data_IF_993709703765
#
_entry.id   IF_993709703765
#
_cell.length_a   1.000
_cell.length_b   1.000
_cell.length_c   1.000
_cell.angle_alpha   90.00
_cell.angle_beta   90.00
_cell.angle_gamma   90.00
#
_symmetry.space_group_name_H-M   'P 1'
#
loop_
_entity.id
_entity.type
_entity.pdbx_description
1 polymer ?
#
# COMPACT_ATOMS: atom_id res chain seq x y z
N UNK A 1 16.39 -3.21 -6.76
CA UNK A 1 17.01 -2.60 -7.99
C UNK A 1 15.99 -3.69 -9.17
N UNK A 2 15.26 -3.45 -9.84
CA UNK A 2 14.15 -4.25 -10.79
C UNK A 2 14.92 -3.63 -12.58
N UNK A 3 15.10 -4.71 -13.01
CA UNK A 3 15.41 -4.57 -14.27
C UNK A 3 14.50 -5.36 -15.05
N UNK A 4 14.05 -4.23 -16.62
CA UNK A 4 12.38 -4.16 -17.54
C UNK A 4 13.26 -4.48 -18.53
N UNK A 5 12.86 -4.47 -19.70
CA UNK A 5 12.51 -4.40 -21.31
C UNK A 5 13.30 -2.82 -21.61
N UNK A 6 13.13 -1.77 -20.92
CA UNK A 6 13.71 -0.56 -20.86
C UNK A 6 15.38 0.02 -20.22
N UNK A 7 15.15 -1.10 -19.14
CA UNK A 7 16.42 -0.89 -18.41
C UNK A 7 16.50 -1.35 -16.98
N UNK A 8 17.41 -0.75 -16.29
CA UNK A 8 17.19 -0.84 -14.67
C UNK A 8 16.76 0.46 -14.03
N UNK A 9 16.02 0.44 -13.47
CA UNK A 9 15.49 1.15 -12.08
C UNK A 9 15.36 0.77 -10.60
N UNK A 10 15.19 1.76 -10.18
CA UNK A 10 15.24 1.82 -8.58
C UNK A 10 13.95 1.90 -8.19
N UNK A 11 13.00 0.40 -7.06
CA UNK A 11 11.96 0.41 -6.81
C UNK A 11 12.30 0.80 -5.58
N UNK A 12 11.11 1.45 -5.13
CA UNK A 12 10.68 1.73 -3.45
C UNK A 12 9.51 1.21 -3.20
N UNK A 13 9.34 0.39 -1.78
CA UNK A 13 7.92 -0.02 -1.40
C UNK A 13 7.67 0.32 -0.06
N UNK A 14 6.78 0.60 0.56
CA UNK A 14 6.22 0.57 1.84
C UNK A 14 6.67 -0.83 2.34
N UNK A 15 6.82 -0.64 3.94
CA UNK A 15 6.34 -2.06 4.26
C UNK A 15 5.35 -1.90 5.05
N UNK A 16 4.96 -0.87 4.99
CA UNK A 16 3.07 -0.36 5.56
C UNK A 16 1.90 0.25 4.95
N UNK A 17 0.85 -0.43 4.95
CA UNK A 17 -0.01 -0.35 3.84
C UNK A 17 -1.02 0.61 4.80
N UNK A 18 -1.79 1.03 3.84
CA UNK A 18 -2.86 2.34 4.14
C UNK A 18 -2.64 3.74 3.91
N UNK A 19 -3.46 4.31 3.58
CA UNK A 19 -3.29 6.22 2.79
C UNK A 19 -2.56 6.38 3.49
N UNK A 20 -1.57 7.46 3.09
CA UNK A 20 -0.41 8.01 3.40
C UNK A 20 0.55 7.40 3.80
N UNK A 21 0.96 6.10 3.43
CA UNK A 21 1.91 5.51 3.61
C UNK A 21 2.71 5.30 2.44
N UNK A 22 2.14 6.20 1.41
CA UNK A 22 3.29 6.39 0.44
C UNK A 22 4.53 6.86 0.68
N UNK A 23 5.95 6.53 -0.32
CA UNK A 23 7.24 7.16 0.02
C UNK A 23 7.31 8.35 -0.90
N UNK A 24 7.42 9.85 -0.08
CA UNK A 24 8.64 10.61 -1.32
C UNK A 24 9.83 10.62 -0.71
N UNK A 25 10.41 10.97 -1.79
CA UNK A 25 11.74 11.16 -2.36
C UNK A 25 11.94 12.60 -2.05
N UNK A 26 12.55 13.41 -1.38
CA UNK A 26 13.15 14.37 -1.16
C UNK A 26 14.72 14.49 -1.48
N UNK A 27 15.37 15.35 -2.68
CA UNK A 27 16.69 15.34 -2.76
C UNK A 27 16.68 17.11 -2.35
N UNK A 28 17.95 17.12 -1.74
CA UNK A 28 18.97 18.13 -1.66
C UNK A 28 20.16 17.76 -2.17
N UNK A 29 20.74 18.83 -3.38
CA UNK A 29 21.74 18.55 -3.74
C UNK A 29 22.48 19.98 -3.56
N UNK A 30 24.31 19.80 -3.85
CA UNK A 30 25.01 21.24 -3.53
C UNK A 30 25.11 21.93 -5.10
N UNK A 31 24.21 21.45 -6.11
CA UNK A 31 24.61 22.03 -7.16
C UNK A 31 25.42 21.63 -8.31
N UNK A 32 26.44 20.51 -8.40
CA UNK A 32 27.20 20.23 -8.79
C UNK A 32 26.86 19.74 -10.06
N UNK A 33 25.76 19.59 -10.71
CA UNK A 33 24.82 19.80 -12.19
C UNK A 33 25.54 18.71 -13.31
N UNK A 34 25.11 17.83 -13.32
CA UNK A 34 24.77 16.93 -14.60
C UNK A 34 23.98 15.36 -14.34
N UNK A 35 24.59 14.56 -14.59
CA UNK A 35 24.49 13.31 -14.79
C UNK A 35 24.88 12.41 -13.31
N UNK A 36 25.51 12.72 -12.60
CA UNK A 36 25.41 12.65 -10.90
C UNK A 36 24.59 13.53 -10.38
N UNK A 37 23.82 14.00 -10.63
CA UNK A 37 22.52 14.87 -9.72
C UNK A 37 21.62 13.96 -9.36
N UNK A 38 21.41 14.10 -8.17
CA UNK A 38 20.62 12.74 -7.30
C UNK A 38 19.37 13.79 -7.81
N UNK A 39 19.01 14.65 -8.25
CA UNK A 39 17.52 15.35 -8.61
C UNK A 39 16.59 14.55 -9.59
N UNK A 40 17.36 13.39 -9.98
CA UNK A 40 16.54 12.75 -11.21
C UNK A 40 15.86 11.31 -9.76
N UNK A 41 15.77 11.34 -8.96
CA UNK A 41 15.56 10.42 -7.94
C UNK A 41 14.39 11.13 -7.22
N UNK A 42 14.06 12.62 -7.25
CA UNK A 42 13.31 13.07 -6.56
C UNK A 42 11.50 12.97 -7.31
N UNK A 43 10.87 12.26 -5.79
CA UNK A 43 9.53 11.78 -6.05
C UNK A 43 8.51 12.43 -5.25
N UNK A 44 7.59 12.80 -6.05
CA UNK A 44 6.32 12.99 -4.86
C UNK A 44 4.78 12.40 -5.60
N UNK A 45 4.29 11.24 -4.38
CA UNK A 45 3.05 10.53 -4.96
C UNK A 45 2.16 11.20 -4.90
N UNK A 46 2.15 12.56 -4.67
CA UNK A 46 0.66 13.23 -4.81
C UNK A 46 0.29 13.87 -6.45
N UNK A 47 1.94 14.25 -7.43
CA UNK A 47 1.64 14.71 -8.34
C UNK A 47 2.44 13.69 -9.21
N UNK A 48 2.98 12.49 -8.94
CA UNK A 48 3.69 11.30 -9.62
C UNK A 48 2.62 10.90 -10.71
N UNK A 49 2.97 10.44 -11.91
CA UNK A 49 2.47 9.86 -12.86
C UNK A 49 2.44 8.30 -12.34
N UNK A 50 1.33 7.81 -12.82
CA UNK A 50 1.03 5.65 -12.95
C UNK A 50 2.37 5.79 -14.21
N UNK A 51 2.91 4.58 -13.37
CA UNK A 51 4.44 4.06 -14.36
C UNK A 51 3.95 3.74 -15.19
N UNK A 52 4.71 4.00 -16.75
CA UNK A 52 4.04 3.55 -17.72
C UNK A 52 5.57 2.82 -18.61
N UNK A 53 5.60 2.09 -19.66
CA UNK A 53 6.43 1.79 -19.89
C UNK A 53 7.36 2.83 -21.08
N UNK A 54 8.85 2.77 -21.13
CA UNK A 54 9.73 3.77 -21.42
C UNK A 54 9.75 5.21 -20.33
N UNK A 55 8.35 5.16 -19.72
CA UNK A 55 8.42 6.69 -19.06
C UNK A 55 9.33 6.78 -17.95
N UNK A 56 9.63 7.95 -17.31
CA UNK A 56 10.09 8.00 -16.38
C UNK A 56 9.98 7.70 -14.86
N UNK A 57 10.57 8.79 -13.62
CA UNK A 57 9.99 8.39 -12.16
C UNK A 57 7.91 8.06 -12.25
N UNK A 58 7.83 7.50 -11.48
CA UNK A 58 5.97 7.50 -11.53
C UNK A 58 5.88 6.08 -10.33
N UNK A 59 4.84 6.04 -10.24
CA UNK A 59 4.14 4.77 -9.12
C UNK A 59 3.66 3.48 -9.93
N UNK A 60 4.16 2.17 -9.40
CA UNK A 60 3.15 1.19 -9.80
C UNK A 60 1.59 1.17 -8.73
N UNK A 61 1.90 1.33 -7.49
CA UNK A 61 0.62 1.34 -6.92
C UNK A 61 0.49 2.15 -6.33
N UNK A 62 -0.26 3.14 -5.47
CA UNK A 62 -0.46 4.23 -4.61
C UNK A 62 -0.53 3.02 -3.11
N UNK A 63 -0.63 3.52 -2.20
CA UNK A 63 -0.98 3.17 -0.90
C UNK A 63 -2.45 3.73 -0.54
N UNK A 64 -3.41 2.62 -0.26
CA UNK A 64 -4.90 2.74 0.56
C UNK A 64 -4.88 2.09 1.34
N UNK A 65 -5.71 2.58 2.23
CA UNK A 65 -6.58 1.92 2.89
C UNK A 65 -7.82 1.09 2.40
N UNK A 66 -8.46 -0.48 3.10
CA UNK A 66 -9.04 -1.11 3.13
C UNK A 66 -9.97 -0.82 3.02
N UNK A 67 -11.65 -1.07 2.65
CA UNK A 67 -13.01 -1.08 3.47
C UNK A 67 -14.03 -2.42 3.44
N UNK A 68 -14.47 -2.55 4.94
CA UNK A 68 -14.91 -3.38 5.22
C UNK A 68 -16.18 -3.27 6.12
N UNK A 69 -17.14 -4.26 6.01
CA UNK A 69 -18.80 -3.92 6.58
C UNK A 69 -18.28 -5.07 7.57
N UNK A 70 -18.75 -4.68 8.85
CA UNK A 70 -18.80 -5.64 10.02
C UNK A 70 -20.56 -5.43 10.50
N UNK A 71 -21.27 -6.39 10.63
CA UNK A 71 -22.50 -6.21 10.71
C UNK A 71 -23.22 -4.67 10.49
N UNK A 72 -23.35 -4.24 9.12
CA UNK A 72 -24.05 -3.43 8.20
C UNK A 72 -22.98 -2.24 8.27
N UNK A 73 -22.34 -1.97 9.47
CA UNK A 73 -21.11 -0.97 10.08
C UNK A 73 -19.79 -1.01 9.16
N UNK A 74 -20.01 0.01 8.09
CA UNK A 74 -18.44 0.27 6.86
C UNK A 74 -16.98 0.76 8.30
N UNK A 75 -16.36 0.07 7.95
CA UNK A 75 -14.89 0.54 9.11
C UNK A 75 -13.89 0.25 7.80
N UNK A 76 -12.92 1.58 7.63
CA UNK A 76 -11.73 1.53 6.95
C UNK A 76 -10.33 1.17 7.73
N UNK A 77 -9.81 0.36 6.73
CA UNK A 77 -8.92 -0.75 7.70
C UNK A 77 -7.44 -0.68 6.55
N UNK A 78 -6.26 0.31 7.99
CA UNK A 78 -4.95 0.57 7.00
C UNK A 78 -4.12 -0.81 6.88
N UNK A 79 -4.51 -1.84 7.49
CA UNK A 79 -3.90 -2.88 7.68
C UNK A 79 -4.98 -4.22 7.08
N UNK A 80 -5.02 -5.54 6.05
CA UNK A 80 -5.12 -6.56 6.35
C UNK A 80 -5.42 -7.03 7.68
N UNK A 81 -4.53 -7.12 8.41
CA UNK A 81 -4.66 -8.13 9.43
C UNK A 81 -5.12 -6.37 10.49
N UNK A 82 -6.54 -7.07 11.02
CA UNK A 82 -7.85 -6.28 11.79
C UNK A 82 -7.80 -7.11 13.06
N UNK A 83 -7.83 -5.92 14.49
CA UNK A 83 -7.57 -6.57 15.62
C UNK A 83 -8.48 -5.42 16.25
N UNK A 84 -9.05 -4.09 15.71
CA UNK A 84 -9.09 -2.93 16.59
C UNK A 84 -10.77 -2.65 16.27
N UNK A 85 -11.55 -3.33 15.40
CA UNK A 85 -12.98 -3.51 15.31
C UNK A 85 -13.77 -4.66 15.42
N UNK A 86 -13.63 -5.76 16.16
CA UNK A 86 -14.03 -6.64 16.91
C UNK A 86 -13.37 -6.80 18.59
N UNK A 87 -13.94 -6.27 19.49
CA UNK A 87 -12.91 -6.75 20.81
C UNK A 87 -12.93 -7.74 20.73
N UNK A 88 -11.51 -8.23 21.76
CA UNK A 88 -11.03 -9.56 21.42
C UNK A 88 -10.68 -10.16 20.19
N UNK A 89 -11.22 -9.66 19.24
CA UNK A 89 -11.22 -10.79 17.73
C UNK A 89 -10.13 -9.98 16.78
N UNK A 90 -9.20 -10.89 16.33
CA UNK A 90 -8.30 -10.37 15.71
C UNK A 90 -8.19 -11.37 13.89
N UNK A 91 -8.36 -11.08 12.47
CA UNK A 91 -8.53 -11.24 11.57
C UNK A 91 -7.65 -11.17 10.67
N UNK A 92 -7.62 -12.11 9.33
CA UNK A 92 -6.95 -11.36 8.18
C UNK A 92 -7.56 -11.29 7.34
N UNK A 93 -7.75 -10.19 6.33
CA UNK A 93 -8.69 -9.82 5.23
C UNK A 93 -7.75 -10.45 4.05
N UNK A 94 -8.14 -11.85 3.43
CA UNK A 94 -7.15 -12.39 2.21
C UNK A 94 -7.99 -11.79 0.85
N UNK A 95 -8.92 -11.27 0.84
CA UNK A 95 -9.32 -11.12 -0.62
C UNK A 95 -11.11 -10.36 -0.61
N UNK A 96 -11.48 -9.54 -1.58
CA UNK A 96 -12.45 -9.10 -1.46
C UNK A 96 -13.48 -10.21 -1.39
N UNK A 97 -14.49 -10.19 -0.70
CA UNK A 97 -16.09 -11.08 -0.81
C UNK A 97 -16.65 -10.63 -2.17
N UNK A 98 -17.50 -11.44 -2.62
CA UNK A 98 -18.49 -11.94 -4.02
C UNK A 98 -19.77 -10.62 -2.96
N UNK A 99 -20.02 -9.96 -4.36
CA UNK A 99 -21.41 -8.95 -4.04
C UNK A 99 -22.55 -9.93 -3.57
N UNK A 100 -23.01 -9.41 -2.10
CA UNK A 100 -24.17 -9.96 -1.91
C UNK A 100 -23.69 -11.39 -1.32
N UNK A 101 -22.82 -12.06 -0.80
CA UNK A 101 -22.00 -13.09 -0.30
C UNK A 101 -20.87 -12.51 0.92
N UNK A 102 -21.66 -12.22 1.73
CA UNK A 102 -20.71 -11.63 3.23
C UNK A 102 -20.35 -13.45 3.87
N UNK A 103 -19.01 -13.24 4.36
CA UNK A 103 -19.19 -14.38 5.61
C UNK A 103 -19.63 -13.59 6.56
N UNK A 104 -19.63 -15.63 7.03
CA UNK A 104 -20.25 -14.83 8.96
C UNK A 104 -19.20 -15.62 9.81
N UNK A 105 -18.69 -15.35 10.46
CA UNK A 105 -17.58 -15.46 11.85
C UNK A 105 -18.34 -16.00 12.55
N UNK A 106 -18.33 -17.01 13.17
CA UNK A 106 -19.04 -17.64 14.71
C UNK A 106 -18.20 -17.73 15.54
N UNK A 107 -18.17 -17.58 16.75
CA UNK A 107 -17.13 -17.92 17.73
C UNK A 107 -17.62 -18.66 18.78
N UNK A 108 -16.96 -19.73 19.35
CA UNK A 108 -17.60 -20.17 20.08
C UNK A 108 -16.71 -20.42 21.44
N UNK A 109 -16.97 -20.85 22.69
CA UNK A 109 -15.96 -21.49 23.63
C UNK A 109 -15.59 -22.43 23.07
N UNK A 110 -13.86 -22.08 23.16
CA UNK A 110 -12.69 -23.74 23.44
C UNK A 110 -12.81 -24.13 24.75
N UNK A 111 -13.63 -26.02 24.83
CA UNK A 111 -12.93 -26.41 26.32
C UNK A 111 -12.19 -27.54 26.01
N UNK A 112 -11.49 -27.37 24.40
CA UNK A 112 -10.05 -28.45 24.62
C UNK A 112 -9.19 -27.54 25.50
N UNK A 113 -8.41 -28.50 26.18
CA UNK A 113 -7.43 -27.88 27.48
C UNK A 113 -5.91 -29.11 27.15
#
# INVERSE_FOLDING_TARGET
IITDNSGSRLVLSSTKTGDGKDIKVEVSDDGSGGNTSLSQLAFDPATAPKLSDGAAAGYVTKAANGEITVDGLKRSIASNSVSDVIDGVSFDVKAVTEAGKPITLTVSRDDAG
#
